data_IF_864100184463
#
_entry.id   IF_864100184463
#
_cell.length_a   1.000
_cell.length_b   1.000
_cell.length_c   1.000
_cell.angle_alpha   90.00
_cell.angle_beta   90.00
_cell.angle_gamma   90.00
#
_symmetry.space_group_name_H-M   'P 1'
#
loop_
_entity.id
_entity.type
_entity.pdbx_description
1 polymer ?
#
# COMPACT_ATOMS: atom_id res chain seq x y z
N UNK A 1 0.64 -23.28 11.72
CA UNK A 1 1.54 -23.88 11.18
C UNK A 1 2.48 -24.83 11.77
N UNK A 2 2.66 -26.23 11.97
CA UNK A 2 3.60 -26.57 12.00
C UNK A 2 5.09 -26.74 11.39
N UNK A 3 6.11 -26.02 11.86
CA UNK A 3 7.41 -26.29 10.87
C UNK A 3 8.21 -27.14 12.19
N UNK A 4 9.05 -27.92 10.83
CA UNK A 4 9.76 -29.27 11.67
C UNK A 4 11.57 -28.61 11.01
N UNK A 5 12.05 -28.80 11.78
CA UNK A 5 13.56 -28.82 11.77
C UNK A 5 14.20 -29.45 11.40
N UNK A 6 14.83 -29.21 9.69
CA UNK A 6 15.26 -30.52 8.77
C UNK A 6 16.40 -31.06 9.58
N UNK A 7 17.47 -30.64 10.24
CA UNK A 7 18.62 -31.27 11.05
C UNK A 7 18.30 -31.36 12.30
N UNK A 8 17.82 -30.86 13.04
CA UNK A 8 17.24 -31.51 14.49
C UNK A 8 15.89 -32.45 14.67
N UNK A 9 14.42 -32.57 13.72
CA UNK A 9 13.53 -33.18 13.58
C UNK A 9 12.40 -32.59 14.62
N UNK A 10 12.84 -31.59 15.32
CA UNK A 10 11.97 -30.71 16.13
C UNK A 10 10.72 -30.14 15.83
N UNK A 11 9.40 -30.80 16.06
CA UNK A 11 8.39 -29.59 15.16
C UNK A 11 7.93 -28.66 16.37
N UNK A 12 7.64 -27.60 15.88
CA UNK A 12 7.09 -26.66 16.73
C UNK A 12 5.86 -26.63 16.33
N UNK A 13 4.73 -26.55 16.81
CA UNK A 13 3.26 -25.62 16.40
C UNK A 13 3.16 -24.47 16.69
N UNK A 14 3.08 -23.50 15.99
CA UNK A 14 2.94 -22.35 16.23
C UNK A 14 1.35 -21.79 16.15
N UNK A 15 1.01 -21.02 17.33
CA UNK A 15 0.00 -20.24 17.44
C UNK A 15 0.59 -18.94 17.71
N UNK A 16 -0.43 -17.96 16.79
CA UNK A 16 -0.51 -17.03 16.47
C UNK A 16 -0.79 -16.18 17.97
N UNK A 17 -0.68 -14.67 18.23
CA UNK A 17 -0.55 -14.04 19.56
C UNK A 17 -2.46 -13.96 19.73
N UNK A 18 -2.51 -14.10 20.76
CA UNK A 18 -4.07 -13.45 20.84
C UNK A 18 -4.80 -12.50 20.62
N UNK A 19 -5.83 -12.28 20.05
CA UNK A 19 -6.70 -11.60 19.77
C UNK A 19 -6.95 -10.17 20.94
N UNK A 20 -6.26 -8.89 20.83
CA UNK A 20 -6.80 -7.97 21.78
C UNK A 20 -7.98 -7.13 21.52
N UNK A 21 -8.42 -7.64 20.31
CA UNK A 21 -9.48 -6.83 19.77
C UNK A 21 -11.21 -7.77 20.03
N UNK A 22 -11.50 -7.60 21.18
CA UNK A 22 -13.14 -8.09 21.05
C UNK A 22 -14.33 -7.49 20.43
N UNK A 23 -13.87 -7.94 19.06
CA UNK A 23 -15.23 -7.48 18.20
C UNK A 23 -14.34 -7.36 17.13
N UNK A 24 -14.73 -8.13 15.67
CA UNK A 24 -14.30 -7.67 14.45
C UNK A 24 -13.11 -8.14 13.98
N UNK A 25 -12.30 -9.55 14.22
CA UNK A 25 -11.20 -10.00 13.26
C UNK A 25 -10.58 -10.60 13.86
N UNK A 26 -10.96 -12.51 13.43
CA UNK A 26 -9.02 -13.38 14.21
C UNK A 26 -7.79 -13.15 13.54
N UNK A 27 -7.26 -12.20 13.04
CA UNK A 27 -6.18 -11.33 12.81
C UNK A 27 -5.81 -10.61 13.80
N UNK A 28 -4.76 -11.14 14.76
CA UNK A 28 -3.90 -10.38 15.78
C UNK A 28 -3.41 -9.29 15.04
N UNK A 29 -3.64 -8.04 16.08
CA UNK A 29 -3.66 -6.72 15.55
C UNK A 29 -2.08 -6.73 15.27
N UNK A 30 -0.81 -7.29 15.97
CA UNK A 30 0.13 -7.56 15.29
C UNK A 30 0.62 -7.88 14.18
N UNK A 31 -0.30 -8.83 13.43
CA UNK A 31 0.16 -9.29 12.20
C UNK A 31 -0.15 -8.16 11.42
N UNK A 32 -0.95 -7.38 11.19
CA UNK A 32 -2.02 -6.18 10.36
C UNK A 32 -0.36 -5.44 10.69
N UNK A 33 0.22 -4.42 11.74
CA UNK A 33 1.27 -4.17 11.79
C UNK A 33 2.62 -4.73 11.68
N UNK A 34 2.89 -5.61 11.83
CA UNK A 34 3.99 -6.34 10.77
C UNK A 34 4.03 -6.46 9.44
N UNK A 35 2.75 -6.07 8.79
CA UNK A 35 2.64 -6.75 7.45
C UNK A 35 2.84 -5.15 6.83
N UNK A 36 1.74 -4.24 7.62
CA UNK A 36 2.01 -2.48 7.31
C UNK A 36 3.47 -2.42 7.51
N UNK A 37 4.38 -2.45 8.77
CA UNK A 37 6.12 -2.21 8.88
C UNK A 37 6.25 -3.00 7.38
N UNK A 38 6.36 -3.89 7.14
CA UNK A 38 7.42 -4.88 6.25
C UNK A 38 6.90 -4.23 4.81
N UNK A 39 5.59 -3.88 4.45
CA UNK A 39 5.03 -2.94 3.03
C UNK A 39 6.38 -1.67 3.02
N UNK A 40 5.70 -0.79 4.12
CA UNK A 40 6.63 0.50 4.42
C UNK A 40 7.77 0.14 4.02
N UNK A 41 8.57 -0.63 4.52
CA UNK A 41 9.91 -0.38 3.85
C UNK A 41 10.16 -1.42 2.23
N UNK A 42 9.38 -1.45 1.71
CA UNK A 42 9.49 -2.09 0.51
C UNK A 42 9.88 -3.68 0.43
N UNK A 43 9.46 -4.51 1.85
CA UNK A 43 9.86 -6.14 1.62
C UNK A 43 8.89 -6.63 1.35
N UNK A 44 8.66 -7.88 1.51
CA UNK A 44 7.60 -9.36 0.93
C UNK A 44 7.48 -9.91 2.25
N UNK A 45 6.68 -10.64 2.55
CA UNK A 45 6.02 -11.74 3.56
C UNK A 45 7.54 -12.23 4.10
N UNK A 46 8.57 -13.03 2.69
CA UNK A 46 9.44 -13.59 3.16
C UNK A 46 11.01 -12.97 3.40
N UNK A 47 11.04 -11.97 3.41
CA UNK A 47 12.04 -11.27 4.09
C UNK A 47 11.40 -10.84 5.82
N UNK A 48 9.92 -11.11 6.12
CA UNK A 48 9.59 -10.78 7.46
C UNK A 48 9.86 -12.54 8.34
N UNK A 49 9.75 -13.12 7.48
CA UNK A 49 9.96 -14.82 7.99
C UNK A 49 11.64 -14.63 8.13
N UNK A 50 12.70 -14.47 6.96
CA UNK A 50 13.62 -14.55 7.50
C UNK A 50 14.47 -13.77 8.51
N UNK A 51 13.81 -12.87 8.57
CA UNK A 51 13.93 -11.66 9.89
C UNK A 51 13.46 -12.14 11.23
N UNK A 52 12.64 -12.75 11.67
CA UNK A 52 11.84 -13.55 12.43
C UNK A 52 12.77 -14.89 12.84
N UNK A 53 13.23 -15.71 11.66
CA UNK A 53 13.95 -16.63 11.74
C UNK A 53 15.18 -16.67 12.34
N UNK A 54 16.48 -15.14 12.03
CA UNK A 54 17.28 -14.73 12.86
C UNK A 54 16.98 -14.02 14.29
N UNK A 55 15.39 -13.89 14.83
CA UNK A 55 15.85 -13.09 15.88
C UNK A 55 15.26 -14.40 16.69
N UNK A 56 15.38 -15.50 15.96
CA UNK A 56 14.71 -16.80 16.71
C UNK A 56 13.38 -17.20 16.95
N UNK A 57 12.53 -16.31 16.05
CA UNK A 57 10.59 -15.83 16.90
C UNK A 57 10.46 -16.97 15.47
N UNK A 58 8.79 -17.39 15.90
CA UNK A 58 7.99 -17.95 14.88
C UNK A 58 7.42 -16.82 13.92
N UNK A 59 7.15 -17.10 12.78
CA UNK A 59 6.66 -16.53 11.61
C UNK A 59 5.34 -15.92 12.21
N UNK A 60 4.82 -14.44 12.01
CA UNK A 60 3.96 -13.85 13.18
C UNK A 60 2.89 -14.19 11.95
N UNK A 61 3.10 -14.17 10.77
CA UNK A 61 1.83 -14.33 9.68
C UNK A 61 1.74 -15.23 8.45
N UNK A 62 0.59 -15.84 8.48
CA UNK A 62 0.16 -17.10 7.57
C UNK A 62 0.34 -16.68 6.16
N UNK A 63 0.69 -16.95 5.29
CA UNK A 63 0.81 -16.55 3.92
C UNK A 63 -0.76 -16.00 3.13
N UNK A 64 -1.90 -16.82 3.70
CA UNK A 64 -3.27 -16.07 3.11
C UNK A 64 -3.53 -15.10 4.35
N UNK A 65 -3.36 -15.09 5.49
CA UNK A 65 -3.62 -13.62 5.89
C UNK A 65 -3.04 -12.70 5.89
N UNK A 66 -1.58 -12.43 5.11
CA UNK A 66 -0.47 -11.41 4.79
C UNK A 66 -1.30 -11.22 3.71
N UNK A 67 -1.61 -11.77 2.63
CA UNK A 67 -2.31 -11.44 1.19
C UNK A 67 -3.23 -10.39 1.40
N UNK A 68 -4.21 -10.68 2.15
CA UNK A 68 -5.95 -10.45 2.99
C UNK A 68 -5.17 -9.03 3.11
N UNK A 69 -4.12 -9.06 4.27
CA UNK A 69 -3.63 -7.60 4.67
C UNK A 69 -3.19 -6.61 3.88
N UNK A 70 -2.67 -6.84 2.62
CA UNK A 70 -1.61 -6.00 2.02
C UNK A 70 -2.91 -6.47 0.85
N UNK A 71 -4.11 -6.54 0.57
CA UNK A 71 -5.23 -6.59 -0.29
C UNK A 71 -5.93 -5.27 0.32
N UNK A 72 -6.21 -5.58 1.65
CA UNK A 72 -6.90 -4.25 2.33
C UNK A 72 -5.94 -3.26 2.57
N UNK A 73 -4.59 -3.18 3.19
CA UNK A 73 -3.94 -1.63 2.72
C UNK A 73 -4.01 -1.19 1.13
N UNK A 74 -3.96 -2.23 0.16
CA UNK A 74 -3.83 -1.35 -1.06
C UNK A 74 -5.12 -0.62 -1.23
N UNK A 75 -6.65 -1.25 -1.09
CA UNK A 75 -7.98 -0.33 -0.95
C UNK A 75 -7.96 0.44 -0.73
N UNK A 76 -7.54 0.42 1.16
CA UNK A 76 -7.78 1.88 1.75
C UNK A 76 -6.90 2.49 0.76
N UNK A 77 -5.40 2.15 0.26
CA UNK A 77 -4.81 3.22 -0.58
C UNK A 77 -5.21 3.88 -1.11
N UNK A 78 -5.98 3.53 -2.57
CA UNK A 78 -6.51 3.94 -3.41
C UNK A 78 -7.99 4.69 -2.82
N UNK A 79 -8.63 4.09 -1.89
CA UNK A 79 -9.76 4.96 -1.36
C UNK A 79 -8.97 6.70 -0.59
N UNK A 80 -8.45 6.33 0.34
CA UNK A 80 -7.28 7.60 0.96
C UNK A 80 -7.21 8.59 -0.19
N UNK A 81 -6.46 8.37 -1.52
CA UNK A 81 -5.94 8.48 -2.81
C UNK A 81 -7.26 9.01 -3.64
N UNK A 82 -7.77 8.60 -3.95
CA UNK A 82 -9.52 8.93 -4.27
C UNK A 82 -10.00 10.27 -3.40
N UNK A 83 -10.07 10.34 -2.44
CA UNK A 83 -10.57 10.93 -1.80
C UNK A 83 -9.69 12.38 -1.56
N UNK A 84 -8.44 12.03 -1.31
CA UNK A 84 -7.38 13.48 -1.22
C UNK A 84 -7.34 14.07 -2.91
N UNK A 85 -7.85 13.31 -3.74
CA UNK A 85 -7.61 13.44 -5.22
C UNK A 85 -8.75 14.50 -5.50
N UNK A 86 -9.77 14.40 -4.59
CA UNK A 86 -11.42 14.86 -4.86
C UNK A 86 -11.03 16.46 -4.15
N UNK A 87 -10.45 16.27 -3.00
CA UNK A 87 -10.48 17.79 -1.98
C UNK A 87 -9.30 18.54 -2.41
N UNK A 88 -8.36 18.06 -3.33
CA UNK A 88 -7.17 18.72 -3.85
C UNK A 88 -8.35 19.75 -5.37
N UNK A 89 -8.66 18.70 -6.13
CA UNK A 89 -9.55 19.27 -7.41
C UNK A 89 -10.77 20.23 -6.92
N UNK A 90 -11.24 20.11 -5.48
CA UNK A 90 -12.27 21.36 -4.97
C UNK A 90 -11.62 22.60 -4.72
N UNK A 91 -10.43 22.11 -4.06
CA UNK A 91 -9.53 23.65 -3.80
C UNK A 91 -9.07 24.05 -4.89
N UNK A 92 -8.51 23.39 -6.09
CA UNK A 92 -8.39 23.79 -7.54
C UNK A 92 -9.45 24.71 -8.12
N UNK A 93 -10.43 24.51 -8.03
CA UNK A 93 -11.76 24.57 -8.90
C UNK A 93 -12.07 26.20 -8.33
N UNK A 94 -12.05 26.21 -6.73
CA UNK A 94 -12.38 27.30 -6.50
C UNK A 94 -11.04 28.58 -6.29
N UNK A 95 -9.26 28.29 -6.56
CA UNK A 95 -8.57 29.29 -6.84
C UNK A 95 -8.79 29.67 -8.26
N UNK A 96 -9.19 28.65 -9.35
CA UNK A 96 -9.14 28.94 -10.38
C UNK A 96 -10.42 29.57 -11.19
N UNK A 97 -11.79 29.82 -10.26
CA UNK A 97 -12.69 30.89 -10.47
C UNK A 97 -12.21 31.69 -10.80
N UNK A 98 -12.26 32.37 -11.57
CA UNK A 98 -11.74 33.79 -12.48
C UNK A 98 -10.32 33.79 -12.82
N UNK A 99 -9.65 32.67 -13.22
CA UNK A 99 -8.40 32.83 -13.97
C UNK A 99 -8.25 32.51 -15.41
N UNK A 100 -7.50 32.91 -16.07
CA UNK A 100 -7.28 32.05 -17.31
C UNK A 100 -6.60 31.13 -17.11
N UNK A 101 -6.69 29.86 -17.92
CA UNK A 101 -5.61 28.36 -17.53
C UNK A 101 -5.53 27.97 -18.94
N UNK A 102 -4.50 27.88 -18.90
CA UNK A 102 -3.75 26.90 -19.55
C UNK A 102 -3.88 25.42 -19.26
N UNK A 103 -4.38 24.53 -20.31
CA UNK A 103 -4.23 23.03 -19.67
C UNK A 103 -3.24 22.28 -20.77
N UNK A 104 -1.83 22.38 -20.37
CA UNK A 104 -0.98 21.43 -21.26
C UNK A 104 -1.41 19.91 -20.68
N UNK A 105 -1.45 19.21 -21.87
CA UNK A 105 -1.30 17.64 -21.34
C UNK A 105 -0.44 17.20 -22.11
N UNK A 106 0.84 16.60 -21.40
CA UNK A 106 1.46 15.73 -22.12
C UNK A 106 0.91 13.92 -22.27
N UNK A 107 0.67 13.98 -23.74
CA UNK A 107 0.29 12.67 -23.96
C UNK A 107 1.41 11.58 -24.59
N UNK A 108 2.05 11.49 -23.03
CA UNK A 108 3.43 10.40 -22.92
C UNK A 108 3.53 9.46 -24.07
N UNK A 109 4.07 9.51 -25.00
CA UNK A 109 4.44 8.43 -26.25
C UNK A 109 3.66 7.56 -26.64
N UNK A 110 3.53 7.71 -28.06
CA UNK A 110 2.74 6.62 -28.68
C UNK A 110 4.12 6.33 -29.72
N UNK A 111 4.46 5.14 -29.10
CA UNK A 111 5.73 4.23 -29.52
C UNK A 111 4.93 3.00 -30.03
N UNK A 112 5.10 2.75 -31.67
CA UNK A 112 4.11 1.89 -32.36
C UNK A 112 3.81 0.33 -31.27
N UNK A 113 2.63 0.46 -30.66
CA UNK A 113 2.55 -0.87 -30.00
C UNK A 113 2.28 -0.64 -28.49
N UNK A 114 2.18 -0.11 -27.63
CA UNK A 114 1.77 0.40 -26.29
C UNK A 114 1.76 1.86 -26.62
N UNK A 115 0.43 1.69 -25.80
CA UNK A 115 -0.28 3.05 -25.00
C UNK A 115 0.27 2.61 -23.57
N UNK A 116 0.48 4.26 -22.79
CA UNK A 116 0.46 4.29 -21.66
C UNK A 116 -1.15 4.69 -21.26
N UNK A 117 -1.33 3.67 -20.36
CA UNK A 117 -3.00 3.80 -19.70
C UNK A 117 -3.17 5.12 -18.31
N UNK A 118 -2.09 5.87 -18.61
CA UNK A 118 -2.17 7.05 -17.84
C UNK A 118 -1.43 8.10 -18.41
N UNK A 119 -2.09 9.23 -18.79
CA UNK A 119 -1.62 10.30 -19.07
C UNK A 119 -1.96 11.78 -18.25
N UNK A 120 -0.61 12.90 -18.15
CA UNK A 120 -0.73 13.55 -17.19
C UNK A 120 -1.21 15.05 -18.07
N UNK A 121 -2.68 15.70 -17.42
CA UNK A 121 -2.45 17.04 -17.37
C UNK A 121 -2.20 18.03 -16.26
N UNK A 122 -1.48 19.09 -16.66
CA UNK A 122 -1.25 19.96 -15.38
C UNK A 122 -2.35 21.19 -16.03
N UNK A 123 -2.41 21.67 -15.49
CA UNK A 123 -2.93 23.14 -14.84
C UNK A 123 -2.35 23.85 -14.68
N UNK A 124 -2.37 24.73 -15.25
CA UNK A 124 -1.47 26.44 -14.93
C UNK A 124 -1.76 27.47 -15.24
N UNK A 125 -2.48 28.51 -14.51
CA UNK A 125 -3.16 29.65 -14.48
C UNK A 125 -1.73 30.81 -15.45
N UNK A 126 -2.41 31.70 -16.38
CA UNK A 126 -1.72 32.07 -17.49
C UNK A 126 -1.28 33.50 -16.69
N UNK A 127 -1.98 33.86 -15.89
CA UNK A 127 -1.06 35.61 -14.69
C UNK A 127 0.10 34.80 -14.20
N UNK A 128 0.01 33.73 -13.59
CA UNK A 128 1.09 33.34 -12.24
C UNK A 128 2.35 32.12 -12.89
N UNK A 129 1.73 31.50 -13.89
CA UNK A 129 2.86 30.60 -14.70
C UNK A 129 3.09 29.47 -13.51
N UNK A 130 2.03 29.64 -12.32
CA UNK A 130 2.68 28.40 -10.85
C UNK A 130 2.13 27.09 -11.62
N UNK A 131 2.53 26.38 -11.30
CA UNK A 131 2.30 24.36 -12.14
C UNK A 131 1.18 24.05 -10.63
N UNK A 132 0.15 23.25 -10.54
CA UNK A 132 -0.74 22.90 -9.66
C UNK A 132 -0.87 21.22 -10.03
#
# INVERSE_FOLDING_TARGET
MVLGCFICKKERTLSSSENENEGRGKSAEINRRATLATTEVGLARDSLCDLLTILGTAPLVEAPSYNRHIATLSSLSQETSKDQKKKVAACLRQRAMDKDLAVPYDGTWHRRGYTSNHGVGVVIPIDTGEIF
#
